data_IF_060962559326
#
_entry.id   IF_060962559326
#
_cell.length_a   1.000
_cell.length_b   1.000
_cell.length_c   1.000
_cell.angle_alpha   90.00
_cell.angle_beta   90.00
_cell.angle_gamma   90.00
#
_symmetry.space_group_name_H-M   'P 1'
#
loop_
_entity.id
_entity.type
_entity.pdbx_description
1 polymer ?
#
# COMPACT_ATOMS: atom_id res chain seq x y z
N UNK A 1 -5.93 22.06 4.49
CA UNK A 1 -4.38 22.21 5.01
C UNK A 1 -4.47 21.75 6.28
N UNK A 2 -5.00 21.77 7.28
CA UNK A 2 -4.96 20.48 8.70
C UNK A 2 -5.88 19.35 8.70
N UNK A 3 -7.32 19.68 8.60
CA UNK A 3 -8.30 18.23 8.51
C UNK A 3 -7.86 17.04 7.09
N UNK A 4 -6.98 17.55 6.06
CA UNK A 4 -6.60 16.38 4.87
C UNK A 4 -5.38 15.46 5.62
N UNK A 5 -4.42 16.23 6.69
CA UNK A 5 -3.87 15.14 7.13
C UNK A 5 -3.77 14.72 8.57
N UNK A 6 -4.88 15.03 8.91
CA UNK A 6 -5.91 14.02 9.93
C UNK A 6 -6.77 12.91 9.31
N UNK A 7 -7.46 13.17 8.53
CA UNK A 7 -7.80 12.17 7.66
C UNK A 7 -7.08 11.25 6.58
N UNK A 8 -5.70 11.64 6.36
CA UNK A 8 -4.81 10.94 5.87
C UNK A 8 -4.34 9.51 7.06
N UNK A 9 -3.82 10.53 8.23
CA UNK A 9 -3.35 9.55 9.31
C UNK A 9 -4.57 8.34 10.33
N UNK A 10 -5.73 8.53 9.97
CA UNK A 10 -6.69 8.13 10.31
C UNK A 10 -6.92 6.73 9.49
N UNK A 11 -7.57 7.21 8.31
CA UNK A 11 -7.65 6.01 7.28
C UNK A 11 -6.30 5.48 7.12
N UNK A 12 -5.81 5.78 6.62
CA UNK A 12 -4.32 5.23 6.51
C UNK A 12 -4.01 4.17 7.78
N UNK A 13 -4.11 4.61 8.87
CA UNK A 13 -3.85 3.87 10.53
C UNK A 13 -4.97 3.07 10.34
N UNK A 14 -5.72 3.25 10.03
CA UNK A 14 -7.08 2.11 10.60
C UNK A 14 -6.78 1.44 9.41
N UNK A 15 -6.67 1.31 7.94
CA UNK A 15 -6.21 0.38 7.42
C UNK A 15 -5.05 -0.35 7.35
N UNK A 16 -3.67 -0.16 8.18
CA UNK A 16 -2.61 -0.61 8.76
C UNK A 16 -3.46 -1.39 10.06
N UNK A 17 -4.02 -1.11 10.94
CA UNK A 17 -4.58 -1.57 11.88
C UNK A 17 -5.78 -2.83 11.40
N UNK A 18 -6.53 -2.62 10.63
CA UNK A 18 -6.94 -3.77 9.98
C UNK A 18 -6.28 -4.72 9.31
N UNK A 19 -5.25 -4.76 8.59
CA UNK A 19 -4.33 -5.47 8.31
C UNK A 19 -3.73 -5.97 8.78
N UNK A 20 -2.69 -5.55 10.24
CA UNK A 20 -2.18 -6.48 11.12
C UNK A 20 -3.30 -6.67 12.30
N UNK A 21 -4.94 -6.95 12.20
CA UNK A 21 -5.74 -7.49 12.92
C UNK A 21 -6.08 -8.81 11.56
N UNK A 22 -6.38 -8.68 10.93
CA UNK A 22 -6.32 -10.07 9.83
C UNK A 22 -5.05 -10.80 9.79
N UNK A 23 -4.17 -10.19 9.49
CA UNK A 23 -2.75 -11.19 9.69
C UNK A 23 -2.61 -11.93 10.54
N UNK A 24 -3.27 -11.59 11.86
CA UNK A 24 -3.11 -12.20 13.35
C UNK A 24 -4.04 -14.01 12.69
N UNK A 25 -4.70 -13.51 11.82
CA UNK A 25 -6.04 -14.52 11.66
C UNK A 25 -5.93 -15.96 10.32
N UNK A 26 -5.31 -15.02 9.60
CA UNK A 26 -5.04 -15.35 7.99
C UNK A 26 -3.56 -15.43 7.83
N UNK A 27 -3.11 -16.22 6.78
CA UNK A 27 -2.04 -16.64 6.00
C UNK A 27 -1.51 -15.00 5.20
N UNK A 28 -0.18 -14.69 4.80
CA UNK A 28 0.07 -13.28 4.43
C UNK A 28 -0.35 -13.41 3.13
N UNK A 29 -0.65 -14.49 2.15
CA UNK A 29 -0.48 -14.22 0.97
C UNK A 29 -1.99 -14.31 0.75
N UNK A 30 -2.86 -14.56 1.67
CA UNK A 30 -4.43 -14.30 1.07
C UNK A 30 -5.07 -13.04 1.75
N UNK A 31 -4.48 -12.22 2.98
CA UNK A 31 -4.66 -11.19 3.07
C UNK A 31 -4.29 -10.38 1.50
N UNK A 32 -2.82 -10.12 1.25
CA UNK A 32 -2.39 -9.57 0.11
C UNK A 32 -3.05 -9.30 -0.96
N UNK A 33 -4.06 -10.77 -1.49
CA UNK A 33 -4.88 -10.62 -2.59
C UNK A 33 -6.17 -10.45 -2.16
N UNK A 34 -6.81 -10.55 -1.32
CA UNK A 34 -7.83 -9.48 -1.24
C UNK A 34 -7.50 -7.70 -0.86
N UNK A 35 -6.56 -7.58 -0.24
CA UNK A 35 -6.27 -5.94 0.02
C UNK A 35 -5.84 -5.62 -1.61
N UNK A 36 -5.52 -6.35 -2.27
CA UNK A 36 -5.26 -5.77 -3.62
C UNK A 36 -6.43 -6.23 -4.37
N UNK A 37 -6.89 -7.21 -4.61
CA UNK A 37 -8.56 -6.97 -5.48
C UNK A 37 -9.24 -6.06 -4.81
N UNK A 38 -9.79 -5.47 -3.87
CA UNK A 38 -10.24 -4.67 -3.51
C UNK A 38 -9.69 -3.52 -3.70
N UNK A 39 -8.09 -3.07 -4.10
CA UNK A 39 -7.77 -1.97 -4.73
C UNK A 39 -8.13 -2.18 -6.16
N UNK A 40 -8.45 -2.63 -7.07
CA UNK A 40 -8.11 -3.06 -7.99
C UNK A 40 -9.85 -2.96 -8.27
N UNK A 41 -11.21 -3.54 -7.28
CA UNK A 41 -12.59 -2.82 -7.63
C UNK A 41 -12.62 -1.91 -7.19
N UNK A 42 -11.99 -1.01 -6.40
CA UNK A 42 -12.52 0.57 -6.28
C UNK A 42 -12.07 1.52 -7.31
N UNK A 43 -10.76 1.26 -8.17
CA UNK A 43 -10.02 1.67 -8.96
C UNK A 43 -11.17 1.29 -10.76
N UNK A 44 -11.95 0.51 -10.10
CA UNK A 44 -12.37 0.05 -11.45
C UNK A 44 -13.80 0.95 -11.57
N UNK A 45 -14.15 0.88 -10.57
CA UNK A 45 -15.53 1.71 -10.05
C UNK A 45 -15.29 3.49 -9.56
N UNK A 46 -13.78 3.65 -10.22
CA UNK A 46 -13.55 5.24 -10.44
C UNK A 46 -13.87 5.98 -8.88
N UNK A 47 -14.28 4.99 -7.83
CA UNK A 47 -14.23 5.62 -6.22
C UNK A 47 -13.27 6.26 -6.02
N UNK A 48 -12.04 5.46 -6.24
CA UNK A 48 -11.06 6.11 -5.46
C UNK A 48 -10.19 7.11 -5.61
N UNK A 49 -10.39 7.92 -7.09
CA UNK A 49 -9.72 8.97 -7.20
C UNK A 49 -10.35 9.97 -6.11
N UNK A 50 -11.75 10.20 -5.58
CA UNK A 50 -12.07 11.44 -4.13
C UNK A 50 -11.48 10.79 -3.13
N UNK A 51 -11.24 9.79 -2.72
CA UNK A 51 -10.89 9.23 -1.42
C UNK A 51 -8.94 9.39 -1.37
N UNK A 52 -8.26 8.96 -2.38
CA UNK A 52 -7.21 9.45 -3.11
C UNK A 52 -6.96 10.91 -2.37
N UNK A 53 -8.14 11.94 -3.41
CA UNK A 53 -7.44 13.57 -3.45
C UNK A 53 -7.48 13.51 -1.78
N UNK A 54 -8.72 12.64 -0.56
CA UNK A 54 -8.70 13.14 0.38
C UNK A 54 -7.81 13.18 1.24
N UNK A 55 -6.70 11.86 1.16
CA UNK A 55 -6.16 11.24 2.03
C UNK A 55 -4.71 10.51 1.81
N UNK A 56 -4.60 11.13 0.69
CA UNK A 56 -3.53 10.98 -0.16
C UNK A 56 -2.23 10.00 0.37
N UNK A 57 -1.69 10.88 0.91
CA UNK A 57 -0.36 10.12 1.88
C UNK A 57 -0.81 8.92 2.47
N UNK A 58 -1.77 8.80 3.36
CA UNK A 58 -2.39 7.33 3.81
C UNK A 58 -3.09 6.14 2.87
N UNK A 59 -3.29 6.83 2.10
CA UNK A 59 -3.95 6.10 1.25
C UNK A 59 -2.31 5.10 -0.27
N UNK A 60 -2.18 6.36 -0.51
CA UNK A 60 -0.82 5.69 -1.43
C UNK A 60 0.47 4.54 -0.81
N UNK A 61 0.22 4.88 0.75
CA UNK A 61 1.63 3.51 1.67
C UNK A 61 0.33 2.23 1.43
N UNK A 62 -0.60 2.09 1.13
CA UNK A 62 -1.48 1.02 1.49
C UNK A 62 -1.71 0.25 0.41
N UNK A 63 -1.49 -1.40 0.40
CA UNK A 63 -1.32 -2.67 -0.28
C UNK A 63 -3.00 -1.90 -1.83
N UNK A 64 -4.03 -1.59 -1.15
CA UNK A 64 -5.46 -1.22 -2.17
C UNK A 64 -4.18 0.23 -2.99
N UNK A 65 -3.23 0.75 -2.92
CA UNK A 65 -2.65 2.08 -3.95
C UNK A 65 -2.37 1.05 -4.91
N UNK A 66 -1.34 -0.20 -4.47
CA UNK A 66 -0.77 -0.98 -5.60
C UNK A 66 -1.95 -1.75 -6.58
N UNK A 67 -2.77 -2.10 -5.49
CA UNK A 67 -4.13 -2.77 -6.77
C UNK A 67 -4.49 -1.40 -7.69
N UNK A 68 -4.85 -0.34 -7.14
CA UNK A 68 -5.71 0.83 -7.97
C UNK A 68 -4.74 1.29 -9.14
N UNK A 69 -3.02 1.35 -8.67
CA UNK A 69 -2.28 1.38 -9.66
C UNK A 69 -1.82 0.93 -10.92
N UNK A 70 -2.47 -0.52 -10.52
CA UNK A 70 -1.96 -1.71 -11.65
C UNK A 70 -3.14 -1.82 -12.45
N UNK A 71 -4.59 -1.08 -12.25
CA UNK A 71 -5.50 -0.55 -13.35
C UNK A 71 -4.98 0.64 -13.98
N UNK A 72 -4.44 1.63 -13.36
CA UNK A 72 -3.74 2.85 -13.80
C UNK A 72 -2.92 2.92 -14.87
N UNK A 73 -1.75 1.90 -14.79
CA UNK A 73 -1.02 1.20 -15.11
C UNK A 73 -1.37 0.58 -16.63
N UNK A 74 -2.52 0.06 -16.82
CA UNK A 74 -2.89 -0.58 -17.62
C UNK A 74 -3.78 0.04 -19.05
N UNK A 75 -4.62 1.23 -18.04
CA UNK A 75 -5.30 2.37 -18.80
C UNK A 75 -3.86 2.95 -19.45
N UNK A 76 -3.07 3.27 -19.09
CA UNK A 76 -2.40 4.41 -19.16
C UNK A 76 -1.23 4.34 -20.00
N UNK A 77 -0.67 2.87 -19.72
CA UNK A 77 0.68 2.63 -20.35
C UNK A 77 2.11 2.43 -19.52
N UNK A 78 1.68 3.31 -18.12
CA UNK A 78 2.51 3.65 -17.39
C UNK A 78 2.89 2.93 -16.05
N UNK A 79 3.92 1.86 -16.50
CA UNK A 79 4.16 0.95 -14.94
C UNK A 79 5.20 2.21 -13.82
N UNK A 80 5.74 3.20 -14.62
CA UNK A 80 6.47 3.90 -13.41
C UNK A 80 6.17 3.88 -11.91
N UNK A 81 4.88 4.51 -11.46
CA UNK A 81 4.62 4.19 -10.12
C UNK A 81 4.27 3.34 -9.35
N UNK A 82 4.05 1.93 -10.18
CA UNK A 82 3.88 0.25 -9.80
C UNK A 82 6.14 -0.13 -9.43
N UNK A 83 6.13 0.14 -10.29
CA UNK A 83 7.93 0.27 -10.26
C UNK A 83 8.78 0.67 -8.80
N UNK A 84 8.56 1.98 -8.90
CA UNK A 84 8.90 2.84 -7.75
C UNK A 84 8.67 1.98 -6.66
N UNK A 85 7.19 1.88 -6.26
CA UNK A 85 6.64 1.19 -4.66
C UNK A 85 7.07 0.44 -4.71
N UNK A 86 7.64 -1.12 -5.37
CA UNK A 86 7.89 -2.27 -5.30
C UNK A 86 9.73 -2.43 -5.40
N UNK A 87 10.44 -1.45 -5.69
CA UNK A 87 11.96 -0.66 -5.47
C UNK A 87 12.49 -0.09 -5.00
N UNK A 88 11.77 0.64 -4.11
CA UNK A 88 11.86 1.90 -3.06
C UNK A 88 12.11 1.21 -1.74
N UNK A 89 11.39 0.31 -1.18
CA UNK A 89 11.03 -0.66 -0.34
C UNK A 89 12.40 -1.64 -0.51
N UNK A 90 13.11 -2.16 -1.04
CA UNK A 90 14.16 -2.80 -1.07
C UNK A 90 15.54 -2.46 -1.21
N UNK A 91 15.33 -1.14 -2.22
CA UNK A 91 16.45 -0.44 -1.85
C UNK A 91 16.58 0.35 -0.03
N UNK A 92 15.74 0.50 0.34
CA UNK A 92 15.39 1.07 1.72
C UNK A 92 16.09 -0.85 2.83
N UNK A 93 15.14 -1.30 2.58
CA UNK A 93 15.60 -2.97 2.77
C UNK A 93 17.47 -3.19 2.58
N UNK A 94 17.54 -2.79 1.99
CA UNK A 94 19.27 -3.25 1.66
C UNK A 94 19.93 -2.24 2.08
N UNK A 95 20.06 -0.73 2.24
CA UNK A 95 20.49 0.18 2.88
C UNK A 95 20.46 -0.30 4.60
N UNK A 96 18.96 -0.78 5.08
CA UNK A 96 18.91 -0.98 6.43
C UNK A 96 20.06 -2.21 6.91
N UNK A 97 19.90 -3.67 5.92
CA UNK A 97 21.12 -4.44 5.82
C UNK A 97 22.23 -4.35 5.87
N UNK A 98 22.43 -3.24 5.37
CA UNK A 98 24.05 -3.00 5.31
C UNK A 98 24.61 -2.25 6.77
N UNK A 99 23.36 -1.11 6.79
CA UNK A 99 23.45 -0.37 8.20
C UNK A 99 23.59 -1.03 9.31
N UNK A 100 22.63 -1.82 9.55
CA UNK A 100 22.03 -2.51 10.76
C UNK A 100 22.16 -4.42 10.11
N UNK A 101 23.72 -4.58 10.55
CA UNK A 101 23.71 -6.19 10.53
C UNK A 101 22.56 -6.92 11.14
N UNK A 102 21.79 -7.44 9.82
CA UNK A 102 20.43 -8.34 9.76
C UNK A 102 20.60 -9.08 10.68
N UNK A 103 19.52 -9.47 12.17
CA UNK A 103 19.53 -9.89 13.14
C UNK A 103 18.73 -10.92 12.79
N UNK A 104 19.24 -12.50 12.82
CA UNK A 104 19.19 -13.85 12.16
C UNK A 104 18.41 -13.83 13.12
N UNK A 105 16.96 -14.34 12.51
CA UNK A 105 15.53 -14.97 12.49
C UNK A 105 14.90 -15.30 11.17
N UNK A 106 16.33 -16.34 11.16
CA UNK A 106 15.52 -17.26 9.72
C UNK A 106 15.22 -18.65 10.51
N UNK A 107 14.02 -18.94 10.78
CA UNK A 107 13.41 -20.19 10.97
C UNK A 107 12.49 -20.59 9.92
#
# INVERSE_FOLDING_TARGET
>A
MKMEYVYAFIIGGMLSLIGQLLLIKWSLTRLVTIFLLIGVALEATSLYDPMQSLAHAGIEMTLVHVGASCIQAVKTGDFTNIVFFLSFPIAIAWVTAVVCKPRGRMK
#
